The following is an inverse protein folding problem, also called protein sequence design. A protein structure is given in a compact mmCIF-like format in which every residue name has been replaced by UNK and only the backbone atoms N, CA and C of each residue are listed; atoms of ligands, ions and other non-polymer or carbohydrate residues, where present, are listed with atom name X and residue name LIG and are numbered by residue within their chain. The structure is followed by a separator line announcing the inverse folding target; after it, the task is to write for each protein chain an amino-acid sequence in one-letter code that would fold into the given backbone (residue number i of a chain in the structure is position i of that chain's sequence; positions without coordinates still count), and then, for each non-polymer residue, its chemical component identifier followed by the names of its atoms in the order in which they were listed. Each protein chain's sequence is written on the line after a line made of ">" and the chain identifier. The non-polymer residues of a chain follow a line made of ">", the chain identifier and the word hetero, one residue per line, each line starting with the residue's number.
data_IF_401642098483
#
_entry.id   IF_401642098483
#
_cell.length_a   1.000
_cell.length_b   1.000
_cell.length_c   1.000
_cell.angle_alpha   90.00
_cell.angle_beta   90.00
_cell.angle_gamma   90.00
#
_symmetry.space_group_name_H-M   'P 1'
#
loop_
_entity.id
_entity.type
_entity.pdbx_description
1 polymer ?
#
# COMPACT_ATOMS: atom_id res chain seq x y z
N UNK A 1 25.11 -0.55 -6.88
CA UNK A 1 23.95 -0.22 -5.92
C UNK A 1 22.67 -0.41 -5.92
N UNK A 2 22.32 0.45 -7.06
CA UNK A 2 20.88 0.35 -7.58
C UNK A 2 20.20 -0.56 -7.96
N UNK A 3 21.12 -1.75 -8.45
CA UNK A 3 20.22 -3.28 -8.77
C UNK A 3 18.99 -3.97 -7.62
N UNK A 4 19.86 -3.54 -6.68
CA UNK A 4 19.37 -4.45 -5.08
C UNK A 4 18.32 -3.59 -4.66
N UNK A 5 17.76 -2.35 -4.99
CA UNK A 5 17.06 -1.73 -4.64
C UNK A 5 15.62 -1.49 -5.75
N UNK A 6 16.43 -1.51 -7.09
CA UNK A 6 15.73 -1.98 -8.27
C UNK A 6 14.70 -3.10 -8.19
N UNK A 7 15.25 -4.18 -7.55
CA UNK A 7 14.85 -5.25 -7.78
C UNK A 7 13.90 -5.84 -6.40
N UNK A 8 14.43 -5.18 -5.28
CA UNK A 8 13.09 -5.17 -3.74
C UNK A 8 12.27 -4.18 -4.47
N UNK A 9 12.28 -2.95 -5.18
CA UNK A 9 11.05 -1.96 -5.36
C UNK A 9 9.89 -2.91 -6.62
N UNK A 10 10.45 -3.81 -7.44
CA UNK A 10 9.56 -4.98 -7.83
C UNK A 10 9.01 -5.43 -7.56
N UNK A 11 9.58 -6.59 -6.36
CA UNK A 11 9.32 -7.51 -5.62
C UNK A 11 8.00 -7.05 -4.78
N UNK A 12 8.01 -5.32 -4.05
CA UNK A 12 7.20 -5.00 -3.69
C UNK A 12 5.94 -4.46 -4.56
N UNK A 13 6.28 -3.61 -5.46
CA UNK A 13 5.12 -3.43 -6.53
C UNK A 13 4.42 -5.09 -6.69
N UNK A 14 5.05 -6.32 -6.87
CA UNK A 14 4.68 -7.34 -7.22
C UNK A 14 3.44 -7.92 -6.22
N UNK A 15 4.12 -7.45 -4.38
CA UNK A 15 3.13 -7.72 -3.63
C UNK A 15 1.82 -6.57 -3.49
N UNK A 16 2.01 -5.40 -3.84
CA UNK A 16 0.70 -4.17 -3.73
C UNK A 16 -0.47 -4.62 -5.20
N UNK A 17 0.47 -5.41 -6.00
CA UNK A 17 -0.61 -5.96 -7.15
C UNK A 17 -1.32 -6.74 -6.56
N UNK A 18 -0.88 -7.89 -5.36
CA UNK A 18 -1.88 -8.95 -5.23
C UNK A 18 -2.64 -8.70 -4.36
N UNK A 19 -2.33 -7.59 -2.93
CA UNK A 19 -2.98 -6.81 -2.27
C UNK A 19 -4.13 -6.02 -2.36
N UNK A 20 -3.96 -5.28 -4.05
CA UNK A 20 -5.07 -4.70 -4.43
C UNK A 20 -6.01 -5.27 -4.89
N UNK A 21 -5.91 -6.82 -5.37
CA UNK A 21 -6.98 -7.96 -5.65
C UNK A 21 -7.57 -7.94 -4.75
N UNK A 22 -6.86 -8.32 -3.68
CA UNK A 22 -7.95 -8.72 -2.63
C UNK A 22 -8.52 -7.51 -1.70
N UNK A 23 -8.24 -5.98 -1.90
CA UNK A 23 -9.06 -5.34 -0.91
C UNK A 23 -9.70 -4.92 -1.96
N UNK A 24 -9.94 -4.81 -3.63
CA UNK A 24 -10.80 -4.40 -4.45
C UNK A 24 -12.39 -5.64 -4.07
N UNK A 25 -12.21 -6.94 -3.96
CA UNK A 25 -12.72 -8.26 -3.97
C UNK A 25 -13.70 -7.93 -2.81
N UNK A 26 -13.07 -7.19 -1.86
CA UNK A 26 -13.56 -6.65 -0.52
C UNK A 26 -13.36 -8.05 0.38
N UNK A 27 -12.30 -9.13 0.61
CA UNK A 27 -12.41 -10.40 1.25
C UNK A 27 -11.64 -9.59 2.52
N UNK A 28 -11.06 -8.82 2.51
CA UNK A 28 -10.12 -8.57 3.65
C UNK A 28 -10.69 -7.61 5.00
N UNK A 29 -10.21 -8.18 6.12
CA UNK A 29 -10.43 -8.03 7.37
C UNK A 29 -9.87 -6.60 8.00
N UNK A 30 -10.11 -5.45 8.41
CA UNK A 30 -9.72 -4.19 9.17
C UNK A 30 -8.53 -4.47 9.44
N UNK A 31 -8.29 -5.51 10.08
CA UNK A 31 -6.89 -5.95 10.38
C UNK A 31 -5.73 -6.43 10.00
N UNK A 32 -6.25 -7.40 8.50
CA UNK A 32 -5.24 -7.45 7.57
C UNK A 32 -4.84 -6.35 6.82
N UNK A 33 -5.96 -5.26 6.42
CA UNK A 33 -5.65 -4.49 5.85
C UNK A 33 -4.76 -3.31 6.67
N UNK A 34 -4.73 -3.26 7.90
CA UNK A 34 -4.21 -2.13 8.89
C UNK A 34 -2.54 -2.88 8.83
N UNK A 35 -2.32 -4.23 8.91
CA UNK A 35 -1.20 -5.09 9.01
C UNK A 35 -0.60 -4.66 7.10
N UNK A 36 -1.40 -4.75 6.42
CA UNK A 36 -1.29 -4.27 4.80
C UNK A 36 -0.10 -2.64 4.68
N UNK A 37 -1.02 -1.70 5.48
CA UNK A 37 -0.91 -0.62 5.95
C UNK A 37 0.13 -0.37 6.41
N UNK A 38 0.60 -0.50 7.48
CA UNK A 38 1.58 -1.10 8.40
C UNK A 38 3.57 -1.02 7.45
N UNK A 39 2.73 -2.31 7.03
CA UNK A 39 4.08 -2.81 5.41
C UNK A 39 4.30 -2.09 4.60
N UNK A 40 3.34 -1.21 4.41
CA UNK A 40 3.21 -0.64 3.13
C UNK A 40 3.91 0.78 3.42
N UNK A 41 3.82 1.41 4.72
CA UNK A 41 4.71 2.53 5.22
C UNK A 41 6.26 2.50 5.23
N UNK A 42 6.61 1.57 5.86
CA UNK A 42 7.57 1.33 5.90
C UNK A 42 8.79 0.79 5.02
N UNK A 43 7.87 -0.27 4.41
CA UNK A 43 8.70 -0.39 2.45
C UNK A 43 8.90 1.05 1.87
N UNK A 44 7.73 1.55 1.63
CA UNK A 44 7.44 2.44 1.09
C UNK A 44 8.85 3.93 0.84
N UNK A 45 9.38 4.26 1.64
CA UNK A 45 10.68 4.87 2.00
C UNK A 45 11.87 4.24 1.34
N UNK A 46 11.94 3.30 1.76
CA UNK A 46 12.87 2.31 0.97
C UNK A 46 12.89 1.92 -0.09
N UNK A 47 12.17 1.44 -0.56
CA UNK A 47 11.97 2.05 -2.62
C UNK A 47 11.05 2.90 -2.89
N UNK A 48 11.48 4.11 -2.55
CA UNK A 48 11.28 5.38 -3.06
C UNK A 48 9.50 5.56 -3.88
N UNK A 49 8.47 4.87 -3.04
CA UNK A 49 7.35 5.17 -3.08
C UNK A 49 6.55 5.99 -2.30
N UNK A 50 7.29 7.22 -2.13
CA UNK A 50 7.11 8.45 -1.10
C UNK A 50 5.25 8.23 -1.03
N UNK A 51 4.45 8.56 -1.95
CA UNK A 51 3.10 8.78 -2.09
C UNK A 51 2.16 8.10 -1.06
N UNK A 52 2.71 5.73 -1.85
CA UNK A 52 1.80 5.32 -1.09
C UNK A 52 2.28 5.11 0.43
N UNK A 53 3.40 5.72 1.00
CA UNK A 53 4.16 5.89 2.33
C UNK A 53 3.31 6.84 3.22
N UNK A 54 2.61 8.09 2.55
CA UNK A 54 1.72 8.80 3.19
C UNK A 54 0.05 8.24 3.48
N UNK A 55 -0.23 7.56 2.35
CA UNK A 55 -1.51 7.18 2.13
C UNK A 55 -1.85 5.85 2.75
N UNK A 56 -1.01 5.09 3.11
CA UNK A 56 -0.75 3.57 3.91
C UNK A 56 -0.65 4.62 5.65
N UNK A 57 0.08 5.09 5.67
CA UNK A 57 0.29 6.31 7.15
C UNK A 57 -1.19 6.55 7.95
N UNK A 58 -1.84 7.20 6.32
CA UNK A 58 -3.29 7.54 6.96
C UNK A 58 -4.33 6.61 7.30
N UNK A 59 -3.79 5.64 6.24
CA UNK A 59 -5.19 4.15 6.41
C UNK A 59 -4.52 3.70 7.67
N UNK A 60 -3.46 3.56 8.03
CA UNK A 60 -3.10 2.82 9.32
C UNK A 60 -3.62 3.70 10.71
N UNK A 61 -3.38 4.92 10.28
CA UNK A 61 -4.13 5.62 11.43
C UNK A 61 -5.63 5.80 12.12
N UNK A 62 -6.30 5.97 10.25
CA UNK A 62 -7.91 5.97 10.19
C UNK A 62 -8.23 4.28 10.81
N UNK A 63 -7.54 3.70 10.72
CA UNK A 63 -8.03 2.00 11.19
C UNK A 63 -8.02 2.11 13.07
N UNK A 64 -6.96 2.45 13.44
CA UNK A 64 -6.23 2.32 14.60
C UNK A 64 -7.26 3.47 15.85
N UNK A 65 -7.62 4.78 15.05
CA UNK A 65 -8.94 5.53 15.40
C UNK A 65 -10.00 5.34 14.97
N UNK A 66 -10.45 4.21 14.87
CA UNK A 66 -11.79 3.52 13.60
C UNK A 66 -12.63 4.91 13.13
N UNK A 67 -12.28 6.19 12.87
CA UNK A 67 -12.57 7.22 12.30
C UNK A 67 -12.25 7.07 11.02
N UNK A 68 -12.73 7.89 9.50
CA UNK A 68 -12.14 8.31 8.23
C UNK A 68 -11.94 7.08 7.54
N UNK A 69 -12.01 5.52 7.69
CA UNK A 69 -11.51 4.21 7.15
C UNK A 69 -11.76 4.45 5.50
N UNK A 70 -12.94 4.51 5.58
CA UNK A 70 -13.56 4.84 4.10
C UNK A 70 -13.25 5.08 2.99
N UNK A 71 -12.52 6.79 3.42
CA UNK A 71 -12.11 7.49 2.73
C UNK A 71 -10.57 7.54 2.76
N UNK A 72 -9.78 7.01 4.08
CA UNK A 72 -8.52 6.44 3.83
C UNK A 72 -7.71 5.72 2.25
N UNK A 73 -9.20 4.30 3.10
CA UNK A 73 -8.65 3.30 2.11
C UNK A 73 -9.00 3.84 0.74
N UNK A 74 -9.93 4.27 0.32
CA UNK A 74 -9.83 5.10 -0.73
C UNK A 74 -8.59 6.02 -1.45
N UNK A 75 -7.91 6.55 -1.31
CA UNK A 75 -6.85 7.13 -1.22
C UNK A 75 -5.98 6.48 -1.38
N UNK A 76 -5.85 5.21 -0.45
CA UNK A 76 -4.94 4.32 -0.48
C UNK A 76 -4.63 3.42 -1.57
N UNK A 77 -5.97 2.89 -1.96
CA UNK A 77 -6.50 2.34 -3.01
C UNK A 77 -6.09 2.88 -4.33
N UNK A 78 -6.49 4.38 -4.78
CA UNK A 78 -5.87 4.91 -5.61
C UNK A 78 -4.36 4.96 -5.97
N UNK A 79 -3.49 5.22 -5.14
CA UNK A 79 -1.82 4.81 -5.05
C UNK A 79 -1.53 3.67 -5.51
N UNK A 80 -2.24 2.86 -4.43
CA UNK A 80 -2.09 1.13 -4.96
C UNK A 80 -2.14 1.25 -6.56
N UNK A 81 -3.50 1.52 -7.09
CA UNK A 81 -3.46 1.02 -8.66
C UNK A 81 -3.01 1.82 -9.46
N UNK A 82 -2.32 3.27 -9.44
CA UNK A 82 -1.09 3.95 -9.93
C UNK A 82 0.13 3.08 -9.84
N UNK A 83 0.92 2.65 -8.94
CA UNK A 83 2.02 2.17 -8.27
C UNK A 83 2.01 0.50 -9.28
N UNK A 84 0.74 0.03 -9.32
CA UNK A 84 0.79 -1.30 -9.84
C UNK A 84 -0.08 -1.21 -11.43
N UNK A 85 -0.06 -0.17 -11.90
CA UNK A 85 -0.57 0.01 -13.31
C UNK A 85 0.43 -0.02 -14.24
N UNK A 86 1.71 0.87 -13.72
CA UNK A 86 2.89 0.60 -14.45
C UNK A 86 3.56 -0.26 -15.09
N UNK A 87 3.14 -1.15 -16.47
CA UNK A 87 3.85 -1.61 -16.98
C UNK A 87 5.74 -0.99 -17.78
N UNK A 88 6.01 -1.41 -16.44
CA UNK A 88 7.61 -1.70 -17.05
C UNK A 88 7.67 -2.97 -17.72
#
# INVERSE_FOLDING_TARGET
>A
MDDRVAHLRARFIARCRAELAMIEANEILDQDLQHMAHRAAGMAGTVGLKELGIAAAHLEDALRQGDQIAAARLAFLGVLRTITSDKT
#
